data_IF_120294803551
#
_entry.id   IF_120294803551
#
_cell.length_a   1.000
_cell.length_b   1.000
_cell.length_c   1.000
_cell.angle_alpha   90.00
_cell.angle_beta   90.00
_cell.angle_gamma   90.00
#
_symmetry.space_group_name_H-M   'P 1'
#
loop_
_entity.id
_entity.type
_entity.pdbx_description
1 polymer ?
#
# COMPACT_ATOMS: atom_id res chain seq x y z
N UNK A 1 -23.48 -3.81 -25.65
CA UNK A 1 -22.77 -4.60 -25.91
C UNK A 1 -21.23 -4.04 -24.50
N UNK A 2 -21.28 -2.77 -25.16
CA UNK A 2 -19.93 -2.54 -24.77
C UNK A 2 -20.01 -1.80 -23.29
N UNK A 3 -21.12 -1.36 -23.29
CA UNK A 3 -21.18 -0.89 -21.76
C UNK A 3 -21.21 -1.91 -21.00
N UNK A 4 -21.64 -2.98 -20.99
CA UNK A 4 -22.09 -4.04 -20.15
C UNK A 4 -20.11 -4.98 -19.98
N UNK A 5 -19.52 -4.90 -20.97
CA UNK A 5 -18.55 -5.44 -21.35
C UNK A 5 -17.30 -4.50 -20.38
N UNK A 6 -17.22 -3.16 -20.30
CA UNK A 6 -16.72 -2.07 -19.59
C UNK A 6 -16.78 -2.27 -18.52
N UNK A 7 -18.55 -2.04 -17.97
CA UNK A 7 -18.56 -2.54 -16.73
C UNK A 7 -17.91 -3.77 -15.38
N UNK A 8 -18.12 -4.59 -16.35
CA UNK A 8 -17.66 -6.24 -15.82
C UNK A 8 -16.11 -5.86 -15.48
N UNK A 9 -15.49 -5.43 -16.86
CA UNK A 9 -14.16 -5.22 -16.20
C UNK A 9 -13.57 -4.65 -14.88
N UNK A 10 -14.47 -2.95 -15.20
CA UNK A 10 -14.37 -2.03 -13.34
C UNK A 10 -14.72 -2.99 -12.85
N UNK A 11 -15.68 -3.84 -12.64
CA UNK A 11 -15.86 -4.16 -11.46
C UNK A 11 -15.17 -5.03 -11.33
N UNK A 12 -14.66 -5.97 -11.87
CA UNK A 12 -12.67 -6.83 -11.79
C UNK A 12 -12.00 -6.36 -11.27
N UNK A 13 -11.63 -4.73 -11.43
CA UNK A 13 -10.80 -4.14 -11.10
C UNK A 13 -10.45 -3.78 -10.36
N UNK A 14 -12.03 -3.59 -9.37
CA UNK A 14 -12.35 -2.54 -8.39
C UNK A 14 -11.94 -3.62 -6.98
N UNK A 15 -12.81 -4.89 -7.57
CA UNK A 15 -13.33 -6.35 -6.79
C UNK A 15 -11.61 -6.80 -6.28
N UNK A 16 -10.70 -6.86 -7.47
CA UNK A 16 -8.96 -7.40 -7.11
C UNK A 16 -8.17 -6.06 -6.54
N UNK A 17 -8.70 -4.98 -6.06
CA UNK A 17 -8.34 -3.92 -5.74
C UNK A 17 -8.27 -4.81 -4.27
N UNK A 18 -9.68 -4.88 -3.54
CA UNK A 18 -10.29 -4.75 -2.54
C UNK A 18 -9.75 -6.28 -1.80
N UNK A 19 -9.96 -7.03 -2.92
CA UNK A 19 -9.50 -8.21 -2.52
C UNK A 19 -7.81 -8.15 -2.28
N UNK A 20 -7.10 -7.58 -2.73
CA UNK A 20 -5.44 -7.44 -2.37
C UNK A 20 -5.08 -6.74 -1.29
N UNK A 21 -6.35 -5.57 -1.15
CA UNK A 21 -6.27 -4.58 0.53
C UNK A 21 -6.70 -5.74 1.60
N UNK A 22 -7.75 -6.63 1.49
CA UNK A 22 -7.56 -7.56 2.78
C UNK A 22 -6.88 -9.14 2.40
N UNK A 23 -6.55 -8.72 1.58
CA UNK A 23 -4.61 -10.39 1.54
C UNK A 23 -3.74 -9.21 2.34
N UNK A 24 -3.76 -8.31 2.23
CA UNK A 24 -2.49 -7.43 2.52
C UNK A 24 -2.67 -7.54 4.02
N UNK A 25 -3.82 -7.37 4.49
CA UNK A 25 -4.71 -6.89 6.00
C UNK A 25 -4.20 -7.90 6.32
N UNK A 26 -4.46 -9.48 6.09
CA UNK A 26 -4.89 -10.96 6.68
C UNK A 26 -2.88 -11.29 6.89
N UNK A 27 -2.34 -11.29 5.80
CA UNK A 27 -0.64 -11.52 5.62
C UNK A 27 -0.58 -10.30 7.05
N UNK A 28 -0.51 -9.18 6.79
CA UNK A 28 -0.08 -8.76 8.03
C UNK A 28 -0.10 -8.98 9.48
N UNK A 29 -1.46 -9.55 9.38
CA UNK A 29 -2.24 -9.89 11.26
C UNK A 29 -2.18 -11.22 11.21
N UNK A 30 -1.75 -12.03 10.25
CA UNK A 30 -1.26 -13.33 10.34
C UNK A 30 0.20 -13.56 11.28
N UNK A 31 0.86 -12.88 10.45
CA UNK A 31 2.59 -12.84 10.94
C UNK A 31 2.78 -12.55 12.55
N UNK A 32 1.86 -10.95 12.70
CA UNK A 32 2.64 -10.01 13.31
C UNK A 32 1.22 -9.92 14.77
N UNK A 33 0.02 -10.72 14.15
CA UNK A 33 -1.04 -10.78 15.49
C UNK A 33 -1.55 -9.92 16.83
N UNK A 34 -0.98 -8.19 15.95
CA UNK A 34 -1.48 -7.30 16.66
C UNK A 34 -2.35 -6.35 15.44
N UNK A 35 -3.19 -5.47 15.55
CA UNK A 35 -4.22 -4.81 14.97
C UNK A 35 -3.26 -3.28 14.60
N UNK A 36 -3.05 -3.41 12.95
CA UNK A 36 -1.68 -2.30 13.16
C UNK A 36 -2.42 -1.33 12.27
N UNK A 37 -3.15 -0.03 12.71
CA UNK A 37 -3.54 1.07 12.03
C UNK A 37 -2.83 1.63 10.96
N UNK A 38 -1.74 1.95 10.95
CA UNK A 38 -1.12 2.27 9.86
C UNK A 38 -1.27 1.65 8.40
N UNK A 39 -1.65 0.63 8.78
CA UNK A 39 -2.06 -0.20 6.80
C UNK A 39 -2.93 0.99 5.95
N UNK A 40 -3.83 1.17 6.24
CA UNK A 40 -4.47 1.70 5.42
C UNK A 40 -3.72 3.35 5.03
N UNK A 41 -2.74 3.68 6.18
CA UNK A 41 -2.05 4.98 5.44
C UNK A 41 -0.83 4.46 4.45
N UNK A 42 -0.36 3.28 5.20
CA UNK A 42 1.47 2.96 4.11
C UNK A 42 0.52 2.93 2.55
N UNK A 43 -1.26 1.99 2.21
CA UNK A 43 -1.74 2.30 1.38
C UNK A 43 -1.62 3.81 0.04
N UNK A 44 -2.28 4.32 1.20
CA UNK A 44 -2.37 5.62 1.17
C UNK A 44 -1.31 6.10 0.36
N UNK A 45 -0.09 6.28 0.98
CA UNK A 45 1.40 6.82 0.26
C UNK A 45 2.22 5.93 -0.55
N UNK A 46 1.50 4.40 -0.82
CA UNK A 46 1.84 3.68 -2.13
C UNK A 46 0.91 4.63 -3.21
N UNK A 47 -0.41 4.75 -2.88
CA UNK A 47 -1.38 5.23 -4.16
C UNK A 47 -0.57 6.55 -4.30
N UNK A 48 -0.25 7.56 -3.75
CA UNK A 48 0.49 9.19 -3.57
C UNK A 48 1.63 8.78 -4.57
N UNK A 49 2.76 7.72 -3.99
CA UNK A 49 4.17 7.28 -5.06
C UNK A 49 3.52 7.24 -6.35
N UNK A 50 2.80 6.82 -6.83
CA UNK A 50 2.47 6.26 -8.00
C UNK A 50 1.76 7.42 -8.83
N UNK A 51 1.16 8.55 -7.94
CA UNK A 51 0.26 9.60 -8.54
C UNK A 51 1.83 10.55 -8.56
N UNK A 52 2.96 11.19 -8.05
CA UNK A 52 3.77 11.30 -8.10
C UNK A 52 4.79 10.98 -9.47
N UNK A 53 4.93 9.76 -9.30
CA UNK A 53 5.66 9.04 -10.06
C UNK A 53 5.45 9.44 -11.72
N UNK A 54 3.90 8.78 -11.67
CA UNK A 54 3.24 9.06 -13.14
C UNK A 54 3.90 10.10 -13.83
N UNK A 55 3.63 11.14 -13.25
CA UNK A 55 3.67 12.80 -14.29
C UNK A 55 5.46 12.59 -14.18
N UNK A 56 6.21 12.13 -13.58
CA UNK A 56 7.87 11.90 -13.86
C UNK A 56 8.77 11.14 -14.57
N UNK A 57 8.17 10.25 -14.64
CA UNK A 57 8.21 9.28 -15.83
C UNK A 57 7.60 9.25 -16.93
N UNK A 58 6.93 10.36 -17.42
CA UNK A 58 6.26 10.36 -18.31
C UNK A 58 7.32 10.66 -19.99
N UNK A 59 8.09 11.68 -19.51
CA UNK A 59 9.09 12.14 -20.42
C UNK A 59 9.92 11.05 -20.74
N UNK A 60 10.28 9.55 -20.12
CA UNK A 60 11.38 8.69 -20.74
C UNK A 60 10.40 7.32 -21.08
N UNK A 61 9.33 7.35 -20.76
CA UNK A 61 8.61 6.12 -21.35
C UNK A 61 6.94 6.89 -21.62
N UNK A 62 5.99 6.87 -22.86
CA UNK A 62 4.86 7.21 -22.45
C UNK A 62 4.26 6.89 -22.30
N UNK A 63 3.06 7.93 -21.98
CA UNK A 63 1.50 7.08 -20.54
C UNK A 63 0.74 7.53 -21.85
N UNK A 64 -0.71 6.59 -21.97
CA UNK A 64 -0.63 5.10 -21.17
C UNK A 64 -0.43 4.16 -22.05
N UNK A 65 0.87 3.73 -21.81
CA UNK A 65 1.64 2.62 -22.28
C UNK A 65 1.74 1.14 -21.19
N UNK A 66 1.82 0.54 -21.41
CA UNK A 66 1.75 -0.95 -20.97
C UNK A 66 3.05 -0.84 -20.10
N UNK A 67 4.25 -0.85 -20.53
CA UNK A 67 5.65 -0.52 -20.10
C UNK A 67 5.78 0.50 -18.71
N UNK A 68 5.11 2.08 -19.24
CA UNK A 68 4.81 2.95 -18.13
C UNK A 68 4.36 2.73 -16.91
N UNK A 69 2.85 2.04 -17.14
CA UNK A 69 1.85 1.45 -16.24
C UNK A 69 2.85 0.53 -15.33
N UNK A 70 3.52 -0.61 -15.79
CA UNK A 70 4.73 -1.35 -15.30
C UNK A 70 5.49 -1.11 -14.57
N UNK A 71 6.29 0.04 -14.81
CA UNK A 71 7.51 1.02 -14.31
C UNK A 71 6.80 1.69 -12.92
N UNK A 72 5.61 2.54 -13.19
CA UNK A 72 4.95 3.33 -12.13
C UNK A 72 4.71 1.96 -11.15
N UNK A 73 4.00 1.00 -11.48
CA UNK A 73 3.42 -0.13 -10.12
C UNK A 73 4.96 -0.53 -9.63
N UNK A 74 6.20 -0.41 -10.34
CA UNK A 74 6.64 -1.31 -9.39
C UNK A 74 7.98 -0.41 -8.92
N UNK A 75 7.94 0.87 -9.31
CA UNK A 75 8.68 2.02 -8.53
C UNK A 75 8.03 2.12 -7.54
N UNK A 76 6.70 2.27 -7.27
CA UNK A 76 5.67 2.86 -6.22
C UNK A 76 5.70 1.45 -5.24
N UNK A 77 5.54 0.42 -5.73
CA UNK A 77 5.48 -0.15 -5.15
C UNK A 77 6.96 -0.40 -3.76
N UNK A 78 8.40 -0.17 -4.76
CA UNK A 78 9.13 -0.42 -4.00
C UNK A 78 9.72 0.56 -3.04
N UNK A 79 8.99 2.12 -3.20
CA UNK A 79 8.39 2.86 -2.26
C UNK A 79 7.82 2.69 -1.09
N UNK A 80 7.05 1.69 -1.33
CA UNK A 80 5.59 1.57 -0.52
C UNK A 80 6.40 0.55 0.83
N UNK A 81 7.27 -0.25 -0.33
CA UNK A 81 7.70 -1.38 0.82
C UNK A 81 8.71 -0.71 1.75
N UNK A 82 9.40 0.09 0.97
CA UNK A 82 10.68 0.91 1.74
C UNK A 82 9.90 1.50 3.17
N UNK A 83 9.42 2.58 2.38
CA UNK A 83 8.33 2.57 3.94
C UNK A 83 8.02 2.02 4.87
N UNK A 84 7.29 1.13 4.26
CA UNK A 84 7.08 -0.41 5.16
C UNK A 84 7.75 -1.28 6.59
N UNK A 85 9.23 -1.40 5.22
CA UNK A 85 10.38 -1.70 6.21
C UNK A 85 10.85 -0.62 6.98
N UNK A 86 10.92 0.83 6.57
CA UNK A 86 11.38 1.79 7.82
C UNK A 86 10.30 1.81 8.94
N UNK A 87 9.28 2.12 8.71
CA UNK A 87 8.46 1.59 9.98
C UNK A 87 8.42 0.41 10.95
N UNK A 88 8.79 -0.61 10.39
CA UNK A 88 8.59 -1.80 10.68
C UNK A 88 10.27 -1.55 12.11
N UNK A 89 10.91 -1.30 10.84
CA UNK A 89 12.52 -1.24 11.69
C UNK A 89 12.39 -0.12 13.00
N UNK A 90 11.85 1.17 12.80
CA UNK A 90 11.97 2.66 13.46
C UNK A 90 10.58 2.31 14.74
N UNK A 91 9.63 1.37 14.02
CA UNK A 91 8.48 1.80 14.97
C UNK A 91 8.18 0.12 15.90
N UNK A 92 7.83 -0.85 15.26
CA UNK A 92 7.29 -2.04 15.68
C UNK A 92 8.35 -3.09 15.94
N UNK A 93 9.70 -3.52 15.36
CA UNK A 93 10.74 -3.86 15.51
C UNK A 93 11.33 -3.91 17.11
N UNK A 94 11.69 -2.57 17.71
CA UNK A 94 12.04 -2.52 18.76
C UNK A 94 11.17 -2.66 19.91
N UNK A 95 9.72 -2.88 19.84
CA UNK A 95 8.74 -3.18 20.47
C UNK A 95 8.04 -4.50 20.79
N UNK A 96 8.87 -5.11 20.03
CA UNK A 96 7.70 -6.69 19.48
C UNK A 96 7.83 -7.24 20.86
N UNK A 97 8.74 -7.25 21.78
CA UNK A 97 8.56 -8.20 23.50
C UNK A 97 7.73 -7.40 23.92
N UNK A 98 7.73 -6.07 23.86
CA UNK A 98 6.88 -5.27 24.89
C UNK A 98 4.98 -6.11 24.75
N UNK A 99 4.13 -5.64 25.74
CA UNK A 99 3.22 -5.90 25.98
C UNK A 99 2.19 -5.51 24.82
N UNK A 100 1.23 -6.07 24.51
CA UNK A 100 0.55 -5.73 22.90
C UNK A 100 -0.27 -4.05 22.97
N UNK A 101 -0.39 -3.50 24.20
CA UNK A 101 -1.12 -2.79 24.41
C UNK A 101 -0.29 -1.42 23.84
N UNK A 102 1.09 -1.87 24.14
CA UNK A 102 2.00 -0.62 23.95
C UNK A 102 2.48 -0.78 21.84
N UNK A 103 2.29 -1.98 21.58
CA UNK A 103 2.59 -2.10 19.82
C UNK A 103 1.20 -1.34 19.56
N UNK A 104 0.28 -1.58 19.97
CA UNK A 104 -1.01 -0.87 19.48
C UNK A 104 -0.89 0.46 19.83
N UNK A 105 -0.69 1.15 21.07
CA UNK A 105 -0.22 2.65 20.88
C UNK A 105 0.87 3.38 19.99
N UNK A 106 1.53 2.31 19.36
CA UNK A 106 3.13 2.79 18.62
C UNK A 106 2.44 2.98 17.16
N UNK A 107 1.43 1.61 17.08
CA UNK A 107 0.52 1.54 15.25
C UNK A 107 -0.30 2.86 15.70
N UNK A 108 -1.17 3.29 16.26
CA UNK A 108 -1.85 4.72 16.13
C UNK A 108 -1.19 5.46 16.18
N UNK A 109 -0.22 5.89 16.68
CA UNK A 109 1.12 6.69 16.77
C UNK A 109 1.62 7.04 15.20
N UNK A 110 2.26 5.90 14.75
CA UNK A 110 2.53 5.74 13.16
C UNK A 110 1.31 6.28 12.30
N UNK A 111 0.66 5.70 12.68
CA UNK A 111 -0.96 6.29 11.73
C UNK A 111 -0.95 7.68 11.59
N UNK A 112 -1.20 7.95 12.90
CA UNK A 112 -1.41 9.86 13.02
C UNK A 112 0.00 10.81 12.48
N UNK A 113 1.26 10.19 12.56
CA UNK A 113 2.56 10.76 11.83
C UNK A 113 2.27 10.60 10.71
N UNK A 114 1.51 9.59 9.32
CA UNK A 114 1.78 9.64 8.39
C UNK A 114 0.58 10.32 7.80
N UNK A 115 -0.70 10.73 8.27
CA UNK A 115 -1.86 10.88 8.62
C UNK A 115 -1.85 12.61 8.23
#
# INVERSE_FOLDING_TARGET
MEWFSQQLINGLALGSIYALIALGYTMVYGVLRFINFAHSDVLMLGAYAAFFIAPAIQPLVPLPSLTGALLVTLVSALICAGIGILIEFLAYRPLRSRPKLTVLITAIGVSLFIE
#
